data_IF_541750367603
#
_entry.id   IF_541750367603
#
_cell.length_a   1.000
_cell.length_b   1.000
_cell.length_c   1.000
_cell.angle_alpha   90.00
_cell.angle_beta   90.00
_cell.angle_gamma   90.00
#
_symmetry.space_group_name_H-M   'P 1'
#
loop_
_entity.id
_entity.type
_entity.pdbx_description
1 polymer ?
#
# COMPACT_ATOMS: atom_id res chain seq x y z
N UNK A 1 4.52 -0.75 21.05
CA UNK A 1 3.05 -0.63 20.10
C UNK A 1 3.27 0.49 19.43
N UNK A 2 3.75 0.54 18.39
CA UNK A 2 3.73 1.87 17.50
C UNK A 2 2.57 3.06 17.57
N UNK A 3 2.89 3.94 17.88
CA UNK A 3 1.83 5.23 18.09
C UNK A 3 2.19 6.40 16.69
N UNK A 4 1.39 7.45 16.93
CA UNK A 4 0.98 8.45 15.86
C UNK A 4 2.73 9.45 15.76
N UNK A 5 3.62 9.80 16.49
CA UNK A 5 5.24 10.08 16.11
C UNK A 5 5.89 9.19 15.59
N UNK A 6 5.56 7.68 16.09
CA UNK A 6 6.39 6.93 15.07
C UNK A 6 6.35 6.88 13.74
N UNK A 7 4.82 6.57 13.32
CA UNK A 7 4.59 6.62 12.03
C UNK A 7 5.19 8.01 11.28
N UNK A 8 4.96 8.93 12.06
CA UNK A 8 5.05 10.60 11.63
C UNK A 8 6.61 10.58 11.04
N UNK A 9 7.63 10.01 12.30
CA UNK A 9 9.13 10.57 11.89
C UNK A 9 9.46 9.18 11.01
N UNK A 10 8.49 8.16 10.82
CA UNK A 10 8.75 7.02 9.87
C UNK A 10 8.62 7.86 8.65
N UNK A 11 7.40 8.50 8.16
CA UNK A 11 7.42 8.57 7.01
C UNK A 11 7.70 10.33 6.69
N UNK A 12 8.35 11.02 7.90
CA UNK A 12 9.38 11.75 7.48
C UNK A 12 10.37 11.91 7.25
N UNK A 13 11.21 10.18 7.64
CA UNK A 13 12.69 9.75 7.16
C UNK A 13 13.13 10.11 6.19
N UNK A 14 14.06 10.16 5.35
CA UNK A 14 14.71 10.27 4.24
C UNK A 14 15.05 8.63 3.29
N UNK A 15 14.47 7.82 4.22
CA UNK A 15 14.51 6.60 3.57
C UNK A 15 13.04 6.38 2.64
N UNK A 16 11.99 6.73 3.80
CA UNK A 16 11.06 6.43 3.31
C UNK A 16 10.51 7.43 2.32
N UNK A 17 11.10 8.74 2.52
CA UNK A 17 11.14 9.95 0.96
C UNK A 17 11.47 9.61 -0.10
N UNK A 18 12.14 8.74 0.10
CA UNK A 18 13.49 8.71 -0.89
C UNK A 18 12.86 7.50 -1.77
N UNK A 19 12.51 6.25 -1.63
CA UNK A 19 11.19 5.21 -2.19
C UNK A 19 10.00 5.89 -2.36
N UNK A 20 9.46 6.70 -1.61
CA UNK A 20 8.68 7.91 -2.28
C UNK A 20 8.53 8.44 -3.23
N UNK A 21 9.81 9.22 -3.32
CA UNK A 21 10.02 10.14 -4.51
C UNK A 21 10.19 9.51 -5.83
N UNK A 22 10.76 7.59 -5.59
CA UNK A 22 11.08 6.72 -6.24
C UNK A 22 9.91 6.17 -7.40
N UNK A 23 8.59 5.98 -6.34
CA UNK A 23 7.63 5.36 -7.25
C UNK A 23 6.55 6.75 -7.77
N UNK A 24 6.60 7.62 -7.07
CA UNK A 24 6.15 9.11 -7.57
C UNK A 24 6.44 9.22 -9.20
N UNK A 25 8.14 9.27 -9.68
CA UNK A 25 8.37 9.50 -10.36
C UNK A 25 8.66 8.68 -11.87
N UNK A 26 8.65 6.86 -10.78
CA UNK A 26 8.63 6.21 -12.41
C UNK A 26 7.22 5.68 -12.85
N UNK A 27 6.04 5.76 -11.61
CA UNK A 27 4.67 5.37 -11.76
C UNK A 27 4.02 6.97 -12.38
N UNK A 28 4.51 8.05 -12.45
CA UNK A 28 4.00 8.90 -12.69
C UNK A 28 2.81 9.55 -11.68
N UNK A 29 2.49 9.20 -10.10
CA UNK A 29 1.69 9.42 -9.35
C UNK A 29 1.43 10.85 -8.93
N UNK A 30 0.61 11.32 -8.66
CA UNK A 30 0.21 12.71 -8.15
C UNK A 30 0.74 12.17 -6.47
N UNK A 31 1.23 12.89 -5.80
CA UNK A 31 1.51 13.03 -4.40
C UNK A 31 1.42 14.37 -3.38
N UNK A 32 0.34 14.15 -2.71
CA UNK A 32 0.01 15.73 -1.70
C UNK A 32 1.17 15.93 -1.05
N UNK A 33 1.89 17.12 -1.29
CA UNK A 33 3.09 17.57 -0.66
C UNK A 33 2.32 18.21 0.88
N UNK A 34 1.31 18.04 1.20
CA UNK A 34 0.63 18.70 2.47
C UNK A 34 1.34 17.13 3.35
N UNK A 35 1.26 18.00 4.36
CA UNK A 35 1.31 16.58 5.74
C UNK A 35 0.20 15.72 5.57
N UNK A 36 -0.26 14.62 5.80
CA UNK A 36 -1.73 14.02 6.28
C UNK A 36 -2.29 14.49 7.58
N UNK A 37 -3.56 14.25 7.92
CA UNK A 37 -3.82 14.82 9.04
C UNK A 37 -3.16 13.93 10.39
N UNK A 38 -3.44 14.12 11.27
CA UNK A 38 -2.63 13.44 12.80
C UNK A 38 -4.02 11.76 12.74
N UNK A 39 -5.45 11.98 12.26
CA UNK A 39 -5.92 11.04 11.74
C UNK A 39 -5.80 9.90 11.27
N UNK A 40 -5.18 10.49 9.92
CA UNK A 40 -4.53 9.74 9.02
C UNK A 40 -3.46 8.49 9.47
N UNK A 41 -2.67 9.34 10.43
CA UNK A 41 -1.25 8.76 10.99
C UNK A 41 -1.83 7.76 12.10
N UNK A 42 -2.86 7.88 13.16
CA UNK A 42 -3.85 7.38 14.13
C UNK A 42 -4.27 6.06 13.27
N UNK A 43 -4.60 6.25 12.04
CA UNK A 43 -4.97 4.97 11.75
C UNK A 43 -3.92 4.14 10.86
N UNK A 44 -2.75 4.53 10.35
CA UNK A 44 -1.43 3.31 10.46
C UNK A 44 -0.83 3.35 11.53
N UNK A 45 -0.75 3.68 12.35
CA UNK A 45 -0.58 3.19 13.44
C UNK A 45 -1.29 2.26 14.05
N UNK A 46 -2.53 2.19 13.82
CA UNK A 46 -3.55 1.19 14.24
C UNK A 46 -3.64 -0.29 13.48
N UNK A 47 -3.19 0.40 11.91
CA UNK A 47 -2.57 -0.71 10.99
C UNK A 47 -1.43 -1.89 11.05
N UNK A 48 -0.26 -0.83 11.89
CA UNK A 48 0.88 -1.35 12.01
C UNK A 48 0.88 -2.41 13.51
N UNK A 49 0.01 -2.01 14.19
CA UNK A 49 0.02 -2.58 15.75
C UNK A 49 -1.27 -4.08 15.30
N UNK A 50 -2.07 -3.68 14.21
CA UNK A 50 -2.90 -5.07 13.85
C UNK A 50 -1.92 -5.53 13.36
N UNK A 51 -1.26 -5.47 12.14
CA UNK A 51 -0.48 -6.48 11.93
C UNK A 51 0.78 -7.43 12.74
N UNK A 52 1.12 -6.24 14.45
CA UNK A 52 1.77 -7.24 15.28
C UNK A 52 3.39 -6.79 14.91
N UNK A 53 3.39 -5.64 14.27
CA UNK A 53 4.77 -5.27 13.64
C UNK A 53 5.01 -3.81 14.38
N UNK A 54 6.65 -3.65 14.05
CA UNK A 54 7.23 -2.11 14.09
C UNK A 54 7.82 -1.53 13.17
N UNK A 55 7.95 -0.24 13.14
CA UNK A 55 8.12 0.68 11.98
C UNK A 55 10.00 -0.40 11.38
N UNK A 56 10.62 -0.90 12.13
CA UNK A 56 11.77 -1.56 11.93
C UNK A 56 11.41 -2.79 10.57
N UNK A 57 10.73 -3.30 10.84
CA UNK A 57 10.02 -4.58 9.90
C UNK A 57 9.40 -3.92 8.76
N UNK A 58 8.95 -2.88 8.60
CA UNK A 58 8.65 -1.62 7.51
C UNK A 58 10.05 -1.08 7.16
N UNK A 59 10.75 -1.08 7.42
CA UNK A 59 11.96 -0.59 6.69
C UNK A 59 13.01 -1.28 6.02
N UNK A 60 12.85 -2.75 6.75
CA UNK A 60 13.43 -3.81 6.26
C UNK A 60 12.40 -4.68 4.83
N UNK A 61 11.52 -4.39 4.54
CA UNK A 61 10.59 -4.52 3.36
C UNK A 61 11.26 -3.47 1.90
N UNK A 62 11.53 -2.35 2.70
CA UNK A 62 12.37 -1.05 1.84
C UNK A 62 13.31 -1.48 1.16
N UNK A 63 14.40 -2.24 2.69
CA UNK A 63 15.48 -2.45 2.42
C UNK A 63 16.16 -3.91 1.27
N UNK A 64 15.44 -4.76 2.01
CA UNK A 64 15.80 -6.11 1.60
C UNK A 64 14.10 -6.91 0.98
N UNK A 65 12.79 -6.33 0.48
CA UNK A 65 12.11 -6.37 0.00
C UNK A 65 12.38 -7.56 -1.61
N UNK A 66 12.13 -8.89 -1.86
CA UNK A 66 12.36 -9.45 -3.17
C UNK A 66 11.97 -8.88 -4.21
N UNK A 67 10.84 -8.53 -4.07
CA UNK A 67 10.56 -8.14 -5.78
C UNK A 67 10.48 -6.46 -6.15
N UNK A 68 10.76 -6.00 -4.67
CA UNK A 68 11.19 -4.02 -4.69
C UNK A 68 9.67 -3.80 -4.77
N UNK A 69 9.42 -2.55 -4.23
CA UNK A 69 8.11 -2.04 -3.86
C UNK A 69 7.55 -1.39 -4.97
N UNK A 70 8.34 -0.79 -6.13
CA UNK A 70 7.52 -0.01 -7.25
C UNK A 70 7.10 -1.02 -7.88
N UNK A 71 7.51 -1.97 -8.73
CA UNK A 71 6.66 -2.76 -9.23
C UNK A 71 5.45 -3.64 -8.97
N UNK A 72 5.67 -3.75 -7.08
CA UNK A 72 4.17 -4.28 -6.74
C UNK A 72 3.22 -3.31 -7.13
N UNK A 73 3.70 -1.93 -6.49
CA UNK A 73 2.98 -0.98 -6.01
C UNK A 73 2.20 -0.36 -7.94
N UNK A 74 2.73 -0.72 -8.54
CA UNK A 74 2.53 -0.77 -10.48
C UNK A 74 1.78 -1.94 -10.81
N UNK A 75 2.07 -3.08 -10.21
CA UNK A 75 1.25 -3.89 -10.75
C UNK A 75 -0.09 -3.95 -10.02
N UNK A 76 -0.15 -3.18 -8.56
CA UNK A 76 -1.49 -3.52 -7.90
C UNK A 76 -2.29 -2.42 -8.19
N UNK A 77 -1.54 -1.43 -8.80
CA UNK A 77 -2.80 -0.43 -9.48
C UNK A 77 -3.15 -0.46 -10.81
N UNK A 78 -2.25 -0.97 -11.55
CA UNK A 78 -2.73 -1.63 -12.90
C UNK A 78 -3.49 -2.31 -12.46
N UNK A 79 -4.16 -3.64 -11.49
CA UNK A 79 -4.86 -4.40 -11.32
C UNK A 79 -6.61 -3.69 -10.96
N UNK A 80 -6.04 -2.88 -10.33
CA UNK A 80 -7.27 -2.35 -9.79
C UNK A 80 -7.94 -1.60 -10.61
N UNK A 81 -7.39 -0.58 -11.67
CA UNK A 81 -8.04 0.28 -12.72
C UNK A 81 -8.44 -1.15 -13.90
N UNK A 82 -7.66 -2.26 -14.11
CA UNK A 82 -8.76 -3.42 -14.73
C UNK A 82 -9.82 -3.83 -14.34
N UNK A 83 -10.03 -3.59 -12.90
CA UNK A 83 -11.43 -4.39 -11.95
C UNK A 83 -12.61 -3.37 -12.18
N UNK A 84 -12.03 -2.02 -12.35
CA UNK A 84 -13.25 -0.85 -12.71
C UNK A 84 -14.00 -1.24 -13.84
N UNK A 85 -13.12 -1.32 -14.70
CA UNK A 85 -13.59 -1.81 -16.31
C UNK A 85 -14.31 -3.07 -16.37
N UNK A 86 -14.70 -4.17 -15.52
CA UNK A 86 -15.17 -4.97 -15.50
C UNK A 86 -16.76 -4.87 -15.07
N UNK A 87 -17.34 -3.44 -14.41
CA UNK A 87 -18.16 -3.08 -14.03
C UNK A 87 -19.10 -2.35 -14.45
N UNK A 88 -18.99 -1.57 -16.03
CA UNK A 88 -19.31 -0.61 -16.74
C UNK A 88 -20.33 -2.03 -17.58
N UNK A 89 -21.33 -2.28 -17.14
CA UNK A 89 -22.49 -2.65 -17.89
C UNK A 89 -23.11 -1.35 -18.17
N UNK A 90 -22.79 0.03 -18.99
CA UNK A 90 -23.22 0.96 -19.70
C UNK A 90 -22.07 2.01 -20.30
N UNK A 91 -22.43 2.00 -21.79
CA UNK A 91 -21.62 2.74 -22.61
C UNK A 91 -22.78 3.91 -22.19
N UNK A 92 -21.50 4.69 -21.27
CA UNK A 92 -21.73 6.55 -21.72
C UNK A 92 -20.85 6.74 -21.04
N UNK A 93 -19.37 7.68 -21.60
CA UNK A 93 -17.86 8.16 -20.95
C UNK A 93 -17.93 8.79 -19.65
N UNK A 94 -18.02 8.25 -18.65
CA UNK A 94 -17.95 8.58 -17.46
C UNK A 94 -16.25 9.37 -17.78
N UNK A 95 -16.31 9.93 -17.83
CA UNK A 95 -15.07 11.07 -18.12
C UNK A 95 -14.38 11.19 -16.50
N UNK A 96 -13.08 10.25 -15.90
CA UNK A 96 -12.62 10.26 -14.91
C UNK A 96 -12.55 11.29 -14.13
N UNK A 97 -13.26 11.52 -13.38
CA UNK A 97 -13.90 12.78 -12.55
C UNK A 97 -12.35 13.14 -11.76
N UNK A 98 -11.34 13.32 -11.74
CA UNK A 98 -9.83 14.31 -11.43
C UNK A 98 -9.79 13.09 -10.63
N UNK A 99 -9.18 12.11 -11.11
CA UNK A 99 -7.88 11.68 -10.01
C UNK A 99 -7.31 12.40 -8.87
N UNK A 100 -7.37 11.89 -7.32
CA UNK A 100 -7.27 12.83 -5.98
C UNK A 100 -5.47 12.56 -6.22
N UNK A 101 -4.80 13.30 -5.51
CA UNK A 101 -2.96 12.79 -5.19
C UNK A 101 -3.20 12.09 -4.37
N UNK A 102 -2.29 11.11 -4.11
CA UNK A 102 -2.30 10.63 -2.88
C UNK A 102 -1.53 10.75 -1.75
N UNK A 103 -1.64 10.77 -0.70
CA UNK A 103 -1.28 11.47 0.64
C UNK A 103 -0.12 10.50 1.09
N UNK A 104 0.90 11.37 1.40
CA UNK A 104 2.39 10.98 1.81
C UNK A 104 2.53 9.89 2.11
N UNK A 105 1.70 8.95 2.93
CA UNK A 105 1.72 7.86 4.31
C UNK A 105 1.15 6.56 3.58
N UNK A 106 0.84 6.91 1.99
CA UNK A 106 0.07 5.66 1.38
C UNK A 106 0.74 4.77 1.18
N UNK A 107 1.84 4.28 0.98
CA UNK A 107 2.49 3.25 0.86
C UNK A 107 2.94 2.34 2.10
N UNK A 108 2.34 2.88 3.06
CA UNK A 108 2.33 2.22 4.40
C UNK A 108 1.69 0.93 4.42
N UNK A 109 0.31 0.92 3.88
CA UNK A 109 -0.36 -0.44 3.46
C UNK A 109 0.11 -0.68 2.71
N UNK A 110 0.78 -0.33 1.88
CA UNK A 110 1.62 -1.47 0.56
C UNK A 110 2.53 -2.28 1.12
N UNK A 111 3.59 -1.17 2.06
CA UNK A 111 4.22 -2.46 3.09
C UNK A 111 3.72 -3.46 3.63
N UNK A 112 2.75 -2.56 4.58
CA UNK A 112 1.99 -4.14 5.35
C UNK A 112 2.13 -5.50 4.50
N UNK A 113 1.07 -5.22 3.10
CA UNK A 113 1.21 -6.06 2.17
C UNK A 113 1.94 -6.81 1.96
N UNK A 114 3.04 -6.02 1.59
CA UNK A 114 4.09 -6.72 1.31
C UNK A 114 4.88 -7.88 2.32
N UNK A 115 5.01 -7.18 2.97
CA UNK A 115 5.19 -7.50 4.42
C UNK A 115 4.87 -9.31 4.75
N UNK A 116 3.74 -9.28 4.46
CA UNK A 116 3.03 -10.06 4.29
C UNK A 116 2.96 -11.36 3.53
N UNK A 117 3.24 -10.69 2.00
CA UNK A 117 3.27 -11.75 1.07
C UNK A 117 4.75 -12.40 1.38
N UNK A 118 5.28 -11.55 1.33
CA UNK A 118 6.94 -12.15 1.67
C UNK A 118 7.28 -13.08 2.40
N UNK A 119 6.86 -13.09 4.01
CA UNK A 119 7.12 -13.95 5.33
C UNK A 119 6.14 -14.76 5.51
N UNK A 120 4.66 -14.47 5.50
CA UNK A 120 3.84 -14.54 5.93
C UNK A 120 2.29 -14.35 5.19
N UNK A 121 2.26 -15.03 3.97
CA UNK A 121 1.05 -15.12 3.26
C UNK A 121 -0.18 -15.10 3.58
N UNK A 122 -0.14 -16.66 4.42
CA UNK A 122 -1.64 -17.45 5.16
C UNK A 122 -2.02 -16.27 6.17
N UNK A 123 -1.49 -15.46 6.63
CA UNK A 123 -1.78 -14.88 7.24
C UNK A 123 -2.18 -13.58 7.27
N UNK A 124 -1.84 -13.15 5.52
CA UNK A 124 -2.75 -11.65 4.95
C UNK A 124 -4.15 -11.66 4.99
N UNK A 125 -4.85 -12.71 4.65
CA UNK A 125 -6.22 -12.64 5.11
C UNK A 125 -6.38 -12.03 6.30
N UNK A 126 -6.21 -12.78 7.29
CA UNK A 126 -6.51 -12.25 8.61
C UNK A 126 -6.28 -10.67 9.03
N UNK A 127 -5.06 -10.63 9.01
CA UNK A 127 -4.95 -8.86 8.96
C UNK A 127 -5.77 -8.03 7.96
N UNK A 128 -5.86 -8.29 7.00
CA UNK A 128 -6.59 -7.62 6.05
C UNK A 128 -8.19 -7.36 6.41
N UNK A 129 -8.47 -8.27 7.17
CA UNK A 129 -9.75 -8.67 8.15
C UNK A 129 -9.52 -7.62 9.16
N UNK A 130 -8.60 -7.75 10.05
CA UNK A 130 -7.94 -6.77 11.24
C UNK A 130 -8.67 -5.48 11.26
N UNK A 131 -7.56 -5.18 9.96
CA UNK A 131 -7.89 -3.76 9.07
C UNK A 131 -9.23 -3.16 8.58
N UNK A 132 -9.90 -4.12 8.66
CA UNK A 132 -11.43 -4.50 7.78
C UNK A 132 -11.36 -3.57 6.43
N UNK A 133 -10.98 -4.52 5.80
CA UNK A 133 -10.48 -4.36 4.73
C UNK A 133 -11.75 -5.27 3.69
N UNK A 134 -12.83 -4.59 3.01
CA UNK A 134 -14.11 -5.48 2.29
C UNK A 134 -13.26 -6.54 1.17
N UNK A 135 -14.21 -7.62 1.15
CA UNK A 135 -13.67 -8.64 0.56
C UNK A 135 -12.47 -9.26 0.79
N UNK A 136 -11.95 -9.82 1.72
CA UNK A 136 -10.31 -8.96 2.18
C UNK A 136 -9.91 -10.79 1.43
N UNK A 137 -11.05 -11.72 1.09
CA UNK A 137 -10.53 -13.32 0.66
C UNK A 137 -9.49 -13.15 -0.80
N UNK A 138 -10.98 -12.29 -1.39
CA UNK A 138 -10.75 -12.25 -2.75
C UNK A 138 -9.69 -11.05 -3.14
N UNK A 139 -9.70 -10.27 -2.43
CA UNK A 139 -8.29 -9.15 -2.15
C UNK A 139 -7.07 -9.97 -2.08
N UNK A 140 -6.82 -10.62 -1.17
CA UNK A 140 -5.29 -11.86 -0.88
C UNK A 140 -5.06 -12.60 -2.16
N UNK A 141 -6.64 -12.93 -2.43
CA UNK A 141 -6.05 -13.93 -3.80
C UNK A 141 -5.25 -13.07 -5.12
N UNK A 142 -5.86 -12.09 -5.18
CA UNK A 142 -5.31 -11.18 -6.10
C UNK A 142 -4.14 -10.59 -5.79
N UNK A 143 -3.70 -10.42 -4.47
CA UNK A 143 -2.10 -9.71 -4.17
C UNK A 143 -1.30 -10.84 -3.98
N UNK A 144 -1.34 -12.49 -3.54
CA UNK A 144 -0.82 -13.29 -3.98
C UNK A 144 -0.37 -13.46 -5.76
N UNK A 145 -1.68 -13.56 -5.80
CA UNK A 145 -1.12 -13.48 -8.01
C UNK A 145 -0.35 -12.35 -8.44
N UNK A 146 -0.68 -11.09 -7.97
CA UNK A 146 0.41 -9.65 -8.26
C UNK A 146 1.68 -10.48 -7.65
N UNK A 147 1.81 -10.72 -6.36
CA UNK A 147 3.30 -10.77 -6.02
C UNK A 147 3.89 -12.41 -6.52
N UNK A 148 3.47 -13.24 -7.11
CA UNK A 148 3.95 -14.69 -7.35
C UNK A 148 4.01 -13.84 -9.00
N UNK A 149 3.56 -13.51 -9.64
CA UNK A 149 3.80 -12.94 -10.89
C UNK A 149 5.37 -12.02 -11.22
N UNK A 150 6.04 -11.17 -9.79
CA UNK A 150 6.75 -10.52 -9.83
C UNK A 150 8.00 -11.29 -9.24
N UNK A 151 7.69 -12.48 -9.10
CA UNK A 151 8.97 -13.49 -7.83
C UNK A 151 9.68 -13.96 -8.96
N UNK A 152 9.51 -13.96 -10.36
CA UNK A 152 9.58 -15.12 -11.01
C UNK A 152 11.10 -14.54 -12.12
#
# INVERSE_FOLDING_TARGET
MVNLDDVKAFVGSDRYQAVLLTVQEQLNLDINETLPSDILFQHDANKINVAKLDIQALEQVIEHGKVGLVPFVSAKLSALKSTAHEQEGNQDEDKIVKTLPFYKNFLILYLLELFFLENDPDHLDVYLKGIRIPNSKKYTEQLVRIYTSLSH
#
